data_IF_012778983269
#
_entry.id   IF_012778983269
#
_cell.length_a   1.000
_cell.length_b   1.000
_cell.length_c   1.000
_cell.angle_alpha   90.00
_cell.angle_beta   90.00
_cell.angle_gamma   90.00
#
_symmetry.space_group_name_H-M   'P 1'
#
loop_
_entity.id
_entity.type
_entity.pdbx_description
1 polymer ?
#
# COMPACT_ATOMS: atom_id res chain seq x y z
N UNK A 1 -40.58 -12.24 35.25
CA UNK A 1 -39.00 -12.51 35.06
C UNK A 1 -38.24 -12.53 34.22
N UNK A 2 -38.82 -11.97 33.30
CA UNK A 2 -38.04 -11.65 31.97
C UNK A 2 -37.12 -10.82 31.38
N UNK A 3 -37.25 -9.40 32.01
CA UNK A 3 -36.83 -8.23 31.81
C UNK A 3 -34.89 -8.33 31.78
N UNK A 4 -34.45 -8.95 32.19
CA UNK A 4 -32.82 -9.64 32.45
C UNK A 4 -32.30 -9.82 31.71
N UNK A 5 -33.16 -10.67 30.25
CA UNK A 5 -32.49 -11.56 29.64
C UNK A 5 -32.05 -10.54 28.45
N UNK A 6 -32.87 -10.25 27.62
CA UNK A 6 -32.64 -9.07 26.79
C UNK A 6 -31.62 -7.59 27.04
N UNK A 7 -31.50 -7.17 27.95
CA UNK A 7 -30.46 -6.41 28.30
C UNK A 7 -29.06 -6.96 28.40
N UNK A 8 -29.11 -8.04 28.23
CA UNK A 8 -28.04 -9.01 29.01
C UNK A 8 -26.62 -9.21 27.61
N UNK A 9 -27.96 -9.79 26.66
CA UNK A 9 -27.48 -9.94 25.63
C UNK A 9 -27.27 -8.65 24.44
N UNK A 10 -27.90 -7.82 24.42
CA UNK A 10 -27.20 -6.67 24.07
C UNK A 10 -26.21 -5.93 24.20
N UNK A 11 -26.30 -6.05 25.69
CA UNK A 11 -24.73 -5.83 26.08
C UNK A 11 -23.55 -6.48 26.15
N UNK A 12 -23.62 -7.94 25.69
CA UNK A 12 -22.84 -8.72 24.90
C UNK A 12 -22.38 -8.65 23.64
N UNK A 13 -23.82 -8.04 22.87
CA UNK A 13 -23.27 -8.03 21.34
C UNK A 13 -22.95 -6.45 21.29
N UNK A 14 -23.01 -5.13 22.41
CA UNK A 14 -22.49 -4.45 22.00
C UNK A 14 -20.98 -4.30 22.26
N UNK A 15 -20.72 -4.92 23.42
CA UNK A 15 -18.98 -5.66 23.84
C UNK A 15 -18.77 -6.37 22.52
N UNK A 16 -18.94 -7.49 21.82
CA UNK A 16 -18.44 -8.02 20.68
C UNK A 16 -18.86 -6.83 19.57
N UNK A 17 -19.51 -5.76 19.23
CA UNK A 17 -19.23 -4.77 17.82
C UNK A 17 -18.64 -4.01 18.46
N UNK A 18 -18.16 -3.53 20.22
CA UNK A 18 -16.85 -2.98 20.19
C UNK A 18 -15.53 -3.14 19.68
N UNK A 19 -15.39 -4.76 20.26
CA UNK A 19 -14.29 -5.16 19.80
C UNK A 19 -14.10 -5.30 18.62
N UNK A 20 -14.61 -6.02 17.82
CA UNK A 20 -14.46 -6.09 16.07
C UNK A 20 -14.07 -4.62 16.04
N UNK A 21 -14.15 -3.24 16.56
CA UNK A 21 -14.00 -2.12 16.48
C UNK A 21 -13.08 -1.57 16.35
N UNK A 22 -12.33 -2.22 17.39
CA UNK A 22 -11.19 -1.86 18.16
C UNK A 22 -9.88 -2.89 17.69
N UNK A 23 -10.50 -4.25 17.35
CA UNK A 23 -9.67 -4.84 16.85
C UNK A 23 -8.87 -4.68 15.57
N UNK A 24 -10.20 -3.82 14.57
CA UNK A 24 -10.34 -3.54 13.26
C UNK A 24 -9.51 -1.60 13.27
N UNK A 25 -9.23 -1.42 14.49
CA UNK A 25 -8.35 0.28 14.45
C UNK A 25 -7.10 -0.18 14.85
N UNK A 26 -6.67 -1.80 15.43
CA UNK A 26 -5.48 -2.14 15.55
C UNK A 26 -4.86 -2.77 14.62
N UNK A 27 -5.32 -3.08 13.64
CA UNK A 27 -4.90 -4.06 12.45
C UNK A 27 -4.89 -3.39 11.29
N UNK A 28 -5.13 -1.88 11.05
CA UNK A 28 -4.86 -1.15 10.10
C UNK A 28 -3.45 -0.96 10.15
N UNK A 29 -2.89 -1.01 9.46
CA UNK A 29 -1.54 0.65 9.46
C UNK A 29 -2.48 1.82 8.76
N UNK A 30 -2.41 2.07 9.39
CA UNK A 30 -3.19 3.56 8.76
C UNK A 30 -2.63 3.79 7.47
N UNK A 31 -3.39 4.26 6.47
CA UNK A 31 -2.80 5.18 5.52
C UNK A 31 -1.64 6.05 5.77
N UNK A 32 -1.04 6.12 5.54
CA UNK A 32 0.95 6.37 5.59
C UNK A 32 0.45 7.53 4.58
N UNK A 33 -0.45 8.70 4.51
CA UNK A 33 0.40 9.94 3.98
C UNK A 33 1.98 10.33 4.16
N UNK A 34 3.07 9.68 3.39
CA UNK A 34 4.23 9.63 3.63
C UNK A 34 4.53 11.44 3.24
N UNK A 35 4.01 11.74 4.69
CA UNK A 35 4.67 13.46 4.29
C UNK A 35 6.19 13.54 5.00
N UNK A 36 7.16 13.37 3.90
CA UNK A 36 8.41 13.05 4.02
C UNK A 36 8.59 14.20 4.33
N UNK A 37 9.06 14.79 5.86
CA UNK A 37 9.43 16.42 6.24
C UNK A 37 10.76 16.37 5.99
N UNK A 38 10.93 16.19 5.08
CA UNK A 38 12.57 16.54 4.61
C UNK A 38 12.98 17.89 5.08
N UNK A 39 13.43 18.30 5.98
CA UNK A 39 13.56 19.87 6.38
C UNK A 39 14.22 20.77 5.44
N UNK A 40 13.48 21.10 4.74
CA UNK A 40 13.81 23.03 3.27
C UNK A 40 14.03 23.11 4.30
N UNK A 41 15.79 23.54 4.29
CA UNK A 41 17.10 24.54 5.04
C UNK A 41 17.34 24.98 3.81
N UNK A 42 16.54 25.91 2.92
CA UNK A 42 17.33 26.93 2.19
C UNK A 42 16.58 28.50 1.87
N UNK A 43 16.92 29.28 1.87
CA UNK A 43 16.68 30.32 1.21
C UNK A 43 14.89 31.06 0.65
N UNK A 44 14.63 31.93 1.33
CA UNK A 44 13.70 32.83 1.76
C UNK A 44 13.38 33.92 0.74
N UNK A 45 12.77 33.12 -0.37
CA UNK A 45 12.11 33.89 -1.85
C UNK A 45 10.65 33.49 -2.24
N UNK A 46 10.00 32.63 -1.59
CA UNK A 46 8.79 31.73 -2.25
C UNK A 46 7.77 32.17 -1.61
N UNK A 47 7.89 32.46 -0.51
CA UNK A 47 6.61 32.47 0.40
C UNK A 47 5.06 32.48 -0.03
N UNK A 48 4.49 33.27 -0.78
CA UNK A 48 3.23 33.43 -1.65
C UNK A 48 3.13 32.65 -2.80
N UNK A 49 3.81 32.01 -3.34
CA UNK A 49 4.35 31.10 -4.68
C UNK A 49 3.77 29.40 -4.05
N UNK A 50 4.50 29.57 -2.76
CA UNK A 50 4.44 28.01 -2.55
C UNK A 50 3.11 27.50 -1.40
N UNK A 51 2.65 28.94 -0.95
CA UNK A 51 1.21 29.18 0.20
C UNK A 51 -0.17 28.95 -0.96
N UNK A 52 -0.03 29.48 -2.33
CA UNK A 52 -1.14 29.11 -3.09
C UNK A 52 -0.74 28.28 -4.07
N UNK A 53 0.33 27.33 -4.79
CA UNK A 53 -0.13 26.71 -4.79
C UNK A 53 -0.36 25.31 -3.84
N UNK A 54 -0.05 25.18 -2.60
CA UNK A 54 -0.52 24.60 -1.17
C UNK A 54 -2.09 24.55 -1.27
N UNK A 55 -2.33 25.80 -1.73
CA UNK A 55 -4.35 25.74 -1.30
C UNK A 55 -4.68 25.75 -2.51
N UNK A 56 -4.29 25.65 -3.69
CA UNK A 56 -5.10 24.94 -5.23
C UNK A 56 -4.92 23.48 -4.74
N UNK A 57 -3.80 22.84 -4.37
CA UNK A 57 -3.92 21.43 -4.32
C UNK A 57 -5.02 20.50 -3.18
N UNK A 58 -4.99 21.41 -2.31
CA UNK A 58 -5.93 21.04 -1.39
C UNK A 58 -7.33 21.10 -1.78
N UNK A 59 -7.86 22.30 -2.51
CA UNK A 59 -9.04 22.49 -3.27
C UNK A 59 -9.35 21.21 -4.24
N UNK A 60 -8.34 20.54 -4.88
CA UNK A 60 -8.60 19.73 -6.01
C UNK A 60 -8.70 18.60 -5.25
N UNK A 61 -8.05 18.41 -4.19
CA UNK A 61 -7.81 17.19 -3.08
C UNK A 61 -9.35 16.90 -1.99
N UNK A 62 -9.75 18.30 -2.29
CA UNK A 62 -11.26 18.22 -1.26
C UNK A 62 -12.08 18.04 -1.93
N UNK A 63 -12.01 18.19 -3.01
CA UNK A 63 -13.12 18.42 -4.27
C UNK A 63 -13.17 17.17 -4.37
N UNK A 64 -11.96 15.88 -5.20
CA UNK A 64 -11.64 14.54 -5.40
C UNK A 64 -12.28 13.31 -4.17
N UNK A 65 -11.85 14.10 -2.80
CA UNK A 65 -12.44 13.16 -1.80
C UNK A 65 -13.92 13.13 -1.49
N UNK A 66 -14.62 14.30 -1.75
CA UNK A 66 -15.86 14.71 -1.27
C UNK A 66 -16.58 13.54 -2.79
N UNK A 67 -16.32 14.35 -4.13
CA UNK A 67 -16.93 13.31 -5.22
C UNK A 67 -16.80 11.76 -5.43
N UNK A 68 -15.37 11.33 -4.64
CA UNK A 68 -15.19 10.12 -4.19
C UNK A 68 -16.35 8.90 -3.19
N UNK A 69 -16.32 9.39 -2.25
CA UNK A 69 -17.71 9.74 -0.97
C UNK A 69 -18.87 9.19 -1.84
N UNK A 70 -19.28 10.79 -2.92
CA UNK A 70 -20.33 10.67 -2.93
C UNK A 70 -20.53 9.59 -4.49
N UNK A 71 -19.60 9.30 -5.25
CA UNK A 71 -19.70 8.57 -6.56
C UNK A 71 -19.48 6.88 -5.68
N UNK A 72 -19.16 6.48 -4.73
CA UNK A 72 -18.78 5.02 -4.67
C UNK A 72 -19.35 4.91 -2.95
N UNK A 73 -19.79 5.47 -2.24
CA UNK A 73 -20.36 5.39 -1.03
C UNK A 73 -19.08 5.10 0.33
N UNK A 74 -17.77 5.91 0.17
CA UNK A 74 -16.90 4.91 1.09
C UNK A 74 -16.35 6.08 1.57
N UNK A 75 -15.40 6.62 2.44
CA UNK A 75 -15.18 7.80 3.30
C UNK A 75 -13.44 7.20 2.42
N UNK A 76 -12.83 8.44 1.77
CA UNK A 76 -11.45 8.19 0.90
C UNK A 76 -10.68 7.89 2.33
N UNK A 77 -10.95 9.31 3.20
CA UNK A 77 -9.65 9.45 4.38
C UNK A 77 -9.85 8.18 5.26
N UNK A 78 -10.37 7.39 5.65
CA UNK A 78 -10.85 6.67 6.75
C UNK A 78 -11.36 5.34 6.46
N UNK A 79 -11.89 4.60 5.03
CA UNK A 79 -12.33 3.48 4.81
C UNK A 79 -11.39 2.71 3.80
N UNK A 80 -11.15 3.84 2.91
CA UNK A 80 -10.65 3.54 1.53
C UNK A 80 -8.99 3.22 1.41
N UNK A 81 -7.87 2.86 1.01
CA UNK A 81 -7.17 2.20 0.58
C UNK A 81 -6.32 1.68 -0.50
N UNK A 82 -5.23 2.87 -1.12
CA UNK A 82 -4.67 3.12 -1.99
C UNK A 82 -4.00 1.59 -2.52
N UNK A 83 -3.44 1.55 -1.24
CA UNK A 83 -2.69 0.64 -1.65
C UNK A 83 -2.97 -0.52 -0.43
N UNK A 84 -2.56 -1.69 -0.37
CA UNK A 84 -2.56 -2.50 -1.86
C UNK A 84 -4.21 -2.39 -2.37
N UNK A 85 -4.09 -2.69 -3.62
CA UNK A 85 -5.65 -2.28 -4.17
C UNK A 85 -6.69 -2.69 -3.42
N UNK A 86 -7.60 -1.67 -3.23
CA UNK A 86 -8.98 -2.11 -2.48
C UNK A 86 -9.78 -3.06 -3.34
N UNK A 87 -10.62 -3.49 -2.84
CA UNK A 87 -11.58 -4.41 -3.14
C UNK A 87 -12.41 -3.89 -4.11
N UNK A 88 -13.06 -2.60 -3.28
CA UNK A 88 -14.38 -1.59 -3.76
C UNK A 88 -13.52 -1.41 -5.22
N UNK A 89 -12.89 -0.95 -5.63
CA UNK A 89 -12.28 -0.52 -7.22
C UNK A 89 -12.28 -1.95 -7.85
N UNK A 90 -11.96 -2.83 -7.48
CA UNK A 90 -11.73 -4.29 -8.20
C UNK A 90 -12.28 -5.25 -8.22
N UNK A 91 -14.50 -4.57 -7.38
CA UNK A 91 -14.69 -5.54 -7.18
C UNK A 91 -16.16 -5.35 -8.87
N UNK A 92 -15.87 -4.58 -9.22
CA UNK A 92 -16.70 -4.23 -10.89
C UNK A 92 -16.17 -3.45 -11.42
N UNK A 93 -16.20 -3.34 -12.88
CA UNK A 93 -15.88 -2.67 -13.86
C UNK A 93 -16.58 -1.29 -13.74
N UNK A 94 -17.92 -1.03 -13.09
CA UNK A 94 -18.51 0.38 -12.94
C UNK A 94 -17.91 1.21 -11.50
N UNK A 95 -17.06 0.51 -11.08
CA UNK A 95 -16.70 1.22 -10.02
C UNK A 95 -15.04 1.11 -10.07
N UNK A 96 -14.35 0.35 -10.87
CA UNK A 96 -12.98 0.50 -11.42
C UNK A 96 -13.20 1.98 -12.61
N UNK A 97 -14.45 2.37 -13.64
CA UNK A 97 -14.36 3.32 -14.28
C UNK A 97 -14.87 4.67 -13.76
N UNK A 98 -15.72 4.56 -12.64
CA UNK A 98 -16.18 5.43 -12.11
C UNK A 98 -14.42 6.48 -10.92
N UNK A 99 -13.93 5.24 -9.94
CA UNK A 99 -12.75 6.02 -10.06
C UNK A 99 -11.82 5.95 -11.14
N UNK A 100 -11.46 5.94 -11.61
CA UNK A 100 -10.70 5.95 -13.18
C UNK A 100 -10.98 7.80 -13.25
N UNK A 101 -12.68 7.59 -13.71
CA UNK A 101 -13.20 9.04 -14.09
C UNK A 101 -12.40 10.32 -13.04
N UNK A 102 -12.76 9.45 -11.63
CA UNK A 102 -12.41 10.77 -10.52
C UNK A 102 -11.21 11.20 -10.46
N UNK A 103 -10.13 10.06 -10.49
CA UNK A 103 -8.93 10.73 -10.60
C UNK A 103 -7.96 11.51 -12.10
N UNK A 104 -8.95 11.20 -13.34
CA UNK A 104 -9.00 12.03 -14.16
C UNK A 104 -9.18 13.32 -14.07
N UNK A 105 -10.28 13.60 -13.17
CA UNK A 105 -10.80 14.99 -12.98
C UNK A 105 -10.05 15.47 -12.09
N UNK A 106 -9.81 14.89 -10.79
CA UNK A 106 -8.58 15.34 -10.12
C UNK A 106 -7.45 16.41 -10.94
N UNK A 107 -6.65 15.12 -12.12
CA UNK A 107 -5.31 15.40 -12.63
C UNK A 107 -6.12 16.76 -13.70
N UNK A 108 -7.28 17.00 -13.85
CA UNK A 108 -7.82 17.83 -14.88
C UNK A 108 -7.77 19.41 -14.09
N UNK A 109 -8.27 19.17 -12.87
CA UNK A 109 -8.11 20.56 -11.92
C UNK A 109 -6.58 20.85 -11.50
N UNK A 110 -5.93 20.10 -10.91
CA UNK A 110 -4.49 20.10 -10.95
C UNK A 110 -4.18 20.83 -12.32
N UNK A 111 -3.94 20.79 -13.30
CA UNK A 111 -3.71 21.27 -14.40
C UNK A 111 -4.69 22.42 -14.86
N UNK A 112 -5.59 22.87 -14.45
CA UNK A 112 -6.07 23.64 -14.90
C UNK A 112 -6.14 25.17 -13.81
N UNK A 113 -5.74 24.61 -12.48
CA UNK A 113 -6.41 25.23 -11.33
C UNK A 113 -4.74 25.53 -10.45
N UNK A 114 -3.90 24.93 -10.92
CA UNK A 114 -2.59 24.71 -10.18
C UNK A 114 -1.50 25.14 -11.09
N UNK A 115 -1.62 25.03 -12.72
CA UNK A 115 -0.50 25.16 -13.58
C UNK A 115 -0.15 23.92 -13.72
N UNK A 116 -0.28 22.35 -13.20
CA UNK A 116 0.84 21.21 -12.80
C UNK A 116 0.54 20.60 -14.45
N UNK A 117 1.47 20.66 -15.03
CA UNK A 117 1.38 20.37 -16.63
C UNK A 117 1.25 19.03 -16.73
N UNK A 118 2.30 18.32 -15.48
CA UNK A 118 1.95 16.66 -15.48
C UNK A 118 0.76 16.04 -14.20
N UNK A 119 0.47 15.00 -14.53
CA UNK A 119 -0.04 14.74 -13.65
C UNK A 119 0.71 14.24 -12.01
N UNK A 120 0.47 14.23 -11.09
CA UNK A 120 1.27 13.91 -9.96
C UNK A 120 1.43 12.36 -10.11
N UNK A 121 2.57 12.02 -9.77
CA UNK A 121 2.66 10.09 -10.27
C UNK A 121 2.69 9.26 -8.74
N UNK A 122 1.42 8.72 -8.59
CA UNK A 122 0.87 8.34 -6.89
C UNK A 122 0.31 6.59 -8.41
N UNK A 123 -0.44 5.59 -6.64
CA UNK A 123 -0.79 4.46 -6.72
C UNK A 123 -2.16 4.64 -8.12
N UNK A 124 -2.97 5.78 -8.19
CA UNK A 124 -3.72 6.22 -8.38
C UNK A 124 -3.67 6.67 -10.03
N UNK A 125 -3.09 7.37 -10.25
CA UNK A 125 -2.27 7.78 -11.76
C UNK A 125 -1.80 6.54 -12.51
N UNK A 126 -0.81 5.72 -11.38
CA UNK A 126 -0.42 4.37 -12.14
C UNK A 126 -2.13 3.81 -13.03
N UNK A 127 -2.85 2.91 -11.85
CA UNK A 127 -3.90 2.46 -12.19
C UNK A 127 -4.83 3.02 -12.94
N UNK A 128 -4.74 4.46 -13.00
CA UNK A 128 -5.90 5.42 -14.08
C UNK A 128 -5.64 5.77 -15.59
N UNK A 129 -4.53 6.14 -15.58
CA UNK A 129 -3.89 7.08 -16.56
C UNK A 129 -3.02 6.05 -17.16
N UNK A 130 -1.66 5.54 -16.42
CA UNK A 130 -0.24 5.06 -16.90
C UNK A 130 -0.94 3.63 -17.27
N UNK A 131 -1.59 2.43 -16.48
CA UNK A 131 -1.78 1.32 -16.88
C UNK A 131 -3.19 1.36 -16.79
N UNK A 132 -4.30 1.32 -17.18
CA UNK A 132 -6.01 1.36 -17.17
C UNK A 132 -5.84 0.10 -18.05
N UNK A 133 -5.59 -0.28 -19.29
CA UNK A 133 -6.01 -0.92 -19.81
C UNK A 133 -5.31 -3.03 -19.37
N UNK A 134 -4.67 -2.57 -18.38
CA UNK A 134 -3.90 -3.78 -17.80
C UNK A 134 -4.75 -3.97 -16.64
N UNK A 135 -5.45 -2.92 -16.29
CA UNK A 135 -5.84 -3.07 -14.76
C UNK A 135 -7.44 -3.17 -15.12
N UNK A 136 -7.62 -3.02 -16.53
CA UNK A 136 -9.30 -3.36 -17.10
C UNK A 136 -9.56 -4.97 -17.01
N UNK A 137 -7.84 -5.13 -18.20
CA UNK A 137 -8.04 -6.90 -18.28
C UNK A 137 -7.61 -8.28 -17.20
N UNK A 138 -6.68 -7.18 -15.89
CA UNK A 138 -7.13 -7.83 -14.71
C UNK A 138 -8.23 -7.87 -14.02
N UNK A 139 -9.21 -7.30 -13.92
CA UNK A 139 -10.63 -6.65 -12.84
C UNK A 139 -11.25 -8.64 -12.64
N UNK A 140 -11.24 -8.97 -13.68
CA UNK A 140 -12.06 -10.36 -13.30
C UNK A 140 -11.43 -11.15 -12.72
N UNK A 141 -10.19 -11.40 -12.34
CA UNK A 141 -8.71 -12.07 -11.74
C UNK A 141 -8.91 -11.36 -10.23
N UNK A 142 -8.72 -10.20 -10.20
CA UNK A 142 -8.58 -8.89 -9.35
C UNK A 142 -9.73 -9.45 -8.45
N UNK A 143 -11.11 -9.15 -8.59
CA UNK A 143 -12.43 -9.86 -8.32
C UNK A 143 -12.58 -11.19 -7.41
N UNK A 144 -12.15 -12.11 -8.24
CA UNK A 144 -12.14 -13.10 -7.69
C UNK A 144 -11.05 -13.40 -6.53
N UNK A 145 -10.47 -12.78 -6.26
CA UNK A 145 -8.79 -12.82 -5.42
C UNK A 145 -9.34 -11.69 -4.09
N UNK A 146 -10.17 -11.02 -4.15
CA UNK A 146 -10.74 -10.02 -3.06
C UNK A 146 -10.15 -10.19 -1.81
N UNK A 147 -9.59 -11.22 -1.53
CA UNK A 147 -9.55 -12.08 -0.26
C UNK A 147 -8.26 -10.91 0.27
N UNK A 148 -8.11 -9.50 0.08
CA UNK A 148 -6.83 -8.78 0.04
C UNK A 148 -7.03 -9.13 2.07
N UNK A 149 -7.94 -8.26 2.52
CA UNK A 149 -8.06 -8.36 3.53
C UNK A 149 -7.75 -9.41 4.66
N UNK A 150 -7.67 -10.31 4.44
CA UNK A 150 -6.88 -11.42 4.84
C UNK A 150 -5.18 -11.70 4.57
N UNK A 151 -5.01 -11.63 3.57
CA UNK A 151 -3.29 -11.12 3.27
C UNK A 151 -2.57 -10.07 4.50
N UNK A 152 -4.10 -9.17 3.93
CA UNK A 152 -3.44 -7.92 5.06
C UNK A 152 -3.20 -8.02 6.33
N UNK A 153 -3.92 -8.70 7.14
CA UNK A 153 -4.47 -9.26 8.75
C UNK A 153 -2.78 -10.20 8.69
N UNK A 154 -2.14 -11.19 8.39
CA UNK A 154 -1.50 -11.93 8.36
C UNK A 154 -0.27 -11.47 7.79
N UNK A 155 0.00 -10.58 6.52
CA UNK A 155 1.19 -9.66 6.24
C UNK A 155 1.36 -8.97 7.02
N UNK A 156 0.69 -8.03 7.83
CA UNK A 156 0.76 -6.98 8.90
C UNK A 156 1.18 -7.74 9.79
N UNK A 157 1.32 -8.77 10.60
CA UNK A 157 1.67 -9.55 11.50
C UNK A 157 3.15 -10.19 11.09
N UNK A 158 2.98 -10.76 10.24
CA UNK A 158 4.48 -11.37 9.42
C UNK A 158 5.85 -10.06 9.07
N UNK A 159 5.18 -8.91 8.76
CA UNK A 159 6.42 -8.14 8.43
C UNK A 159 6.71 -7.70 10.00
N UNK A 160 5.83 -7.34 10.63
CA UNK A 160 6.02 -7.21 12.42
C UNK A 160 7.10 -8.00 12.59
N UNK A 161 6.93 -9.20 12.30
CA UNK A 161 7.69 -10.21 13.25
C UNK A 161 8.81 -10.02 12.68
N UNK A 162 8.64 -9.94 11.48
CA UNK A 162 10.27 -10.37 11.14
C UNK A 162 11.43 -9.35 10.71
N UNK A 163 10.75 -8.08 11.26
CA UNK A 163 11.76 -6.67 12.19
C UNK A 163 12.26 -6.72 13.56
N UNK A 164 11.23 -8.08 14.43
CA UNK A 164 11.98 -8.63 15.46
C UNK A 164 13.41 -9.17 15.63
N UNK A 165 13.18 -10.19 14.44
CA UNK A 165 14.04 -11.03 13.89
C UNK A 165 15.74 -10.81 14.37
N UNK A 166 15.17 -9.28 13.50
CA UNK A 166 16.62 -8.68 13.78
C UNK A 166 17.19 -7.70 14.90
N UNK A 167 16.29 -6.89 15.12
CA UNK A 167 16.08 -6.33 16.16
C UNK A 167 17.07 -6.98 17.45
N UNK A 168 17.56 -8.74 18.02
CA UNK A 168 17.93 -9.61 18.69
C UNK A 168 19.02 -9.00 19.09
N UNK A 169 19.83 -8.12 18.00
CA UNK A 169 20.90 -7.20 17.95
C UNK A 169 21.05 -6.15 18.39
N UNK A 170 21.05 -5.51 19.74
CA UNK A 170 20.60 -3.87 19.59
C UNK A 170 21.19 -2.92 18.65
N UNK A 171 21.52 -3.19 17.63
CA UNK A 171 22.53 -2.59 16.79
C UNK A 171 21.92 -2.80 15.47
N UNK A 172 20.93 -1.85 14.74
CA UNK A 172 20.69 -2.07 13.43
C UNK A 172 21.79 -1.45 12.63
N UNK A 173 22.96 -2.34 12.11
CA UNK A 173 23.95 -1.29 11.32
C UNK A 173 23.47 -0.88 10.53
N UNK A 174 22.70 -0.61 10.16
CA UNK A 174 22.12 0.19 8.39
C UNK A 174 21.24 1.73 9.23
N UNK A 175 21.47 1.55 10.23
CA UNK A 175 20.16 2.80 11.11
C UNK A 175 22.20 3.77 11.35
N UNK A 176 22.75 3.20 12.12
CA UNK A 176 23.74 3.75 12.45
C UNK A 176 23.84 5.12 11.75
N UNK A 177 23.97 5.94 13.24
CA UNK A 177 24.59 7.59 12.79
C UNK A 177 23.17 8.40 12.62
N UNK A 178 21.95 7.62 12.82
CA UNK A 178 20.63 8.40 12.73
C UNK A 178 20.10 8.95 13.98
N UNK A 179 19.28 10.14 14.36
CA UNK A 179 18.57 10.38 15.26
C UNK A 179 17.44 9.55 15.37
N UNK A 180 16.91 9.05 16.39
CA UNK A 180 15.73 8.61 17.22
C UNK A 180 14.90 8.56 16.23
N UNK A 181 14.39 10.39 15.73
CA UNK A 181 13.22 10.35 14.83
C UNK A 181 13.81 9.12 13.28
N UNK A 182 14.85 9.91 12.92
CA UNK A 182 15.22 8.91 11.39
C UNK A 182 15.49 7.16 12.03
N UNK A 183 15.68 7.03 12.59
CA UNK A 183 15.35 5.06 13.18
C UNK A 183 13.97 5.38 13.15
N UNK A 184 13.20 5.96 13.44
CA UNK A 184 11.94 5.59 13.66
C UNK A 184 11.06 5.59 12.34
N UNK A 185 11.25 6.73 11.20
CA UNK A 185 11.23 6.51 10.05
C UNK A 185 11.76 5.88 8.72
N UNK A 186 12.70 5.57 9.32
CA UNK A 186 13.23 3.99 8.68
C UNK A 186 12.34 2.80 8.74
N UNK A 187 12.31 2.23 10.03
CA UNK A 187 11.74 1.37 10.41
C UNK A 187 10.11 1.37 10.18
N UNK A 188 9.79 2.31 10.10
CA UNK A 188 8.32 2.88 9.69
C UNK A 188 8.50 2.42 7.50
N UNK A 189 8.80 2.74 7.32
CA UNK A 189 9.53 2.81 5.58
C UNK A 189 9.85 1.53 5.56
N UNK A 190 10.77 0.79 5.94
CA UNK A 190 11.15 -0.98 6.24
C UNK A 190 9.78 -1.87 6.46
N UNK A 191 8.91 -1.77 7.53
CA UNK A 191 8.01 -2.26 7.67
C UNK A 191 6.96 -2.59 6.40
N UNK A 192 6.44 -1.16 5.62
CA UNK A 192 6.04 -1.06 4.78
C UNK A 192 6.43 -1.73 3.75
N UNK A 193 7.34 -1.86 3.09
CA UNK A 193 8.15 -2.74 2.34
C UNK A 193 8.10 -4.19 2.61
N UNK A 194 8.36 -4.74 4.06
CA UNK A 194 7.79 -6.34 4.11
C UNK A 194 6.61 -6.35 4.14
N UNK A 195 6.08 -5.63 4.65
CA UNK A 195 4.35 -5.85 4.25
C UNK A 195 4.34 -5.56 3.19
N UNK A 196 4.06 -4.68 2.24
CA UNK A 196 4.10 -4.99 0.33
C UNK A 196 4.45 -6.20 -0.09
N UNK A 197 5.65 -6.71 0.16
CA UNK A 197 6.66 -7.62 -0.35
C UNK A 197 6.05 -9.27 0.19
N UNK A 198 5.04 -9.10 1.00
CA UNK A 198 3.95 -9.93 1.95
C UNK A 198 3.12 -10.29 1.12
N UNK A 199 2.32 -9.05 1.03
CA UNK A 199 1.01 -8.96 -0.15
C UNK A 199 0.87 -9.79 -1.07
N UNK A 200 1.82 -9.10 -1.93
CA UNK A 200 1.89 -9.24 -3.21
C UNK A 200 2.31 -10.59 -3.29
N UNK A 201 3.47 -11.23 -2.83
CA UNK A 201 3.27 -12.53 -2.77
C UNK A 201 2.04 -13.85 -2.36
N UNK A 202 1.28 -13.02 -1.17
CA UNK A 202 -0.07 -13.76 -0.69
C UNK A 202 -0.99 -13.93 -2.38
N UNK A 203 -1.19 -12.66 -2.52
CA UNK A 203 -1.70 -11.93 -3.86
C UNK A 203 -1.71 -12.98 -5.07
N UNK A 204 -0.10 -13.25 -5.47
CA UNK A 204 -0.18 -14.34 -6.25
C UNK A 204 -0.50 -15.72 -6.30
N UNK A 205 -0.43 -16.09 -4.93
CA UNK A 205 -0.85 -17.16 -4.54
C UNK A 205 -2.30 -17.33 -4.92
N UNK A 206 -2.94 -16.57 -4.54
CA UNK A 206 -4.64 -16.01 -4.78
C UNK A 206 -4.77 -16.28 -5.81
N UNK A 207 -3.82 -15.58 -6.79
CA UNK A 207 -4.13 -15.51 -8.19
C UNK A 207 -4.22 -16.95 -8.80
N UNK A 208 -3.11 -17.66 -8.40
CA UNK A 208 -3.03 -19.13 -8.95
C UNK A 208 -4.35 -20.06 -8.51
N UNK A 209 -4.66 -19.69 -7.25
CA UNK A 209 -5.79 -20.44 -6.87
C UNK A 209 -7.00 -19.84 -7.81
N UNK A 210 -7.93 -19.19 -7.65
CA UNK A 210 -8.89 -19.00 -7.98
C UNK A 210 -9.19 -17.96 -9.18
N UNK A 211 -7.72 -17.59 -10.67
CA UNK A 211 -7.70 -17.13 -11.61
C UNK A 211 -7.53 -18.86 -12.92
N UNK A 212 -8.56 -17.70 -14.37
CA UNK A 212 -8.67 -18.76 -15.16
C UNK A 212 -6.54 -18.58 -15.73
N UNK A 213 -6.42 -19.47 -16.40
CA UNK A 213 -4.78 -20.28 -16.72
C UNK A 213 -4.59 -19.12 -17.92
N UNK A 214 -5.83 -18.34 -18.56
CA UNK A 214 -5.39 -17.56 -19.48
C UNK A 214 -5.42 -15.90 -18.83
N UNK A 215 -6.01 -15.77 -17.69
CA UNK A 215 -5.04 -14.63 -16.94
C UNK A 215 -4.83 -14.07 -15.80
N UNK A 216 -4.26 -15.40 -15.27
CA UNK A 216 -3.06 -15.40 -14.45
C UNK A 216 -2.05 -14.18 -14.72
N UNK A 217 -1.23 -14.90 -15.88
CA UNK A 217 0.28 -14.27 -15.69
C UNK A 217 -0.23 -12.42 -15.92
N UNK A 218 -1.22 -12.41 -17.10
CA UNK A 218 -1.08 -10.57 -16.89
C UNK A 218 -1.86 -9.97 -15.21
N UNK A 219 -2.52 -10.67 -14.90
CA UNK A 219 -3.06 -10.05 -13.77
C UNK A 219 -2.20 -10.02 -12.69
N UNK A 220 -0.89 -11.17 -12.69
CA UNK A 220 0.46 -11.40 -11.77
C UNK A 220 1.29 -9.83 -12.31
N UNK A 221 1.26 -9.89 -13.39
CA UNK A 221 2.06 -9.04 -13.86
C UNK A 221 1.57 -7.24 -13.53
N UNK A 222 0.59 -7.24 -14.05
CA UNK A 222 -0.73 -6.05 -13.39
C UNK A 222 0.45 -5.40 -11.69
N UNK A 223 -0.30 -6.44 -11.08
CA UNK A 223 -0.05 -6.43 -9.36
C UNK A 223 1.62 -6.17 -9.40
N UNK A 224 2.08 -6.89 -10.27
CA UNK A 224 4.13 -6.93 -10.38
C UNK A 224 4.20 -5.24 -10.15
N UNK A 225 3.92 -4.69 -11.68
CA UNK A 225 4.07 -3.49 -11.99
C UNK A 225 3.67 -2.06 -10.94
N UNK A 226 2.10 -2.05 -10.34
CA UNK A 226 1.62 -1.72 -9.47
C UNK A 226 2.74 -0.85 -8.21
N UNK A 227 3.09 -2.60 -7.32
CA UNK A 227 4.04 -2.34 -6.35
C UNK A 227 4.98 -1.92 -6.03
N UNK A 228 6.14 -2.31 -7.85
CA UNK A 228 7.22 -1.88 -8.31
C UNK A 228 7.01 -0.37 -8.70
N UNK A 229 6.29 0.23 -9.07
CA UNK A 229 5.61 1.92 -9.58
C UNK A 229 5.81 2.27 -8.01
N UNK A 230 5.14 1.85 -7.02
CA UNK A 230 5.15 2.90 -5.84
C UNK A 230 6.51 2.78 -5.27
N UNK A 231 7.36 1.84 -5.21
CA UNK A 231 8.80 1.54 -4.16
C UNK A 231 9.38 2.59 -5.25
N UNK A 232 9.01 2.77 -7.08
CA UNK A 232 10.04 3.13 -7.89
C UNK A 232 9.71 4.71 -7.41
N UNK A 233 8.51 5.05 -6.77
CA UNK A 233 8.68 6.33 -6.66
C UNK A 233 9.28 7.31 -5.36
N UNK A 234 9.02 6.07 -4.21
CA UNK A 234 9.71 6.40 -3.36
C UNK A 234 11.03 6.30 -3.58
N UNK A 235 11.95 5.24 -4.24
CA UNK A 235 13.42 5.92 -4.62
C UNK A 235 13.61 7.31 -5.24
N UNK A 236 12.92 7.35 -6.32
CA UNK A 236 12.76 8.61 -7.13
C UNK A 236 12.93 10.49 -5.76
N UNK A 237 12.18 10.39 -4.60
CA UNK A 237 12.28 11.11 -3.88
C UNK A 237 13.26 10.97 -3.21
N UNK A 238 13.82 9.94 -2.61
CA UNK A 238 14.85 10.12 -1.65
C UNK A 238 15.82 10.24 -3.08
N UNK A 239 16.24 9.50 -3.99
CA UNK A 239 17.42 10.07 -5.09
C UNK A 239 17.13 12.05 -5.49
N UNK A 240 16.12 12.50 -5.30
CA UNK A 240 15.77 13.97 -5.39
C UNK A 240 16.80 14.83 -4.33
N UNK A 241 16.46 14.38 -2.87
CA UNK A 241 17.11 14.66 -2.16
C UNK A 241 18.27 14.30 -1.36
N UNK A 242 19.12 13.59 -1.97
CA UNK A 242 20.42 13.00 -1.66
C UNK A 242 20.09 12.12 -0.49
N UNK A 243 19.35 11.62 -0.36
CA UNK A 243 18.84 10.89 0.82
C UNK A 243 18.45 9.51 0.80
N UNK A 244 19.20 8.88 -0.30
CA UNK A 244 19.05 7.41 -0.79
C UNK A 244 19.72 6.46 0.46
N UNK A 245 20.66 6.75 1.15
CA UNK A 245 21.01 6.32 2.53
C UNK A 245 20.09 5.81 3.56
N UNK A 246 18.38 6.94 3.76
CA UNK A 246 17.52 6.45 4.48
C UNK A 246 16.30 5.55 3.94
N UNK A 247 16.81 5.13 2.21
CA UNK A 247 15.58 3.85 1.62
C UNK A 247 16.12 2.97 2.14
N UNK A 248 15.35 2.23 2.69
CA UNK A 248 15.69 1.09 3.56
C UNK A 248 16.07 0.20 2.71
N UNK A 249 17.31 -1.23 3.42
CA UNK A 249 17.58 -1.82 2.64
C UNK A 249 16.43 -3.25 1.48
N UNK A 250 15.78 -3.39 3.12
CA UNK A 250 14.73 -4.14 2.68
C UNK A 250 13.76 -3.77 1.27
N UNK A 251 13.51 -2.67 0.90
CA UNK A 251 13.03 -1.79 -0.12
C UNK A 251 13.59 -2.16 -1.23
N UNK A 252 15.11 -1.49 -1.32
CA UNK A 252 16.04 -1.79 -2.09
C UNK A 252 15.86 -3.27 -3.06
N UNK A 253 16.07 -3.84 -1.82
CA UNK A 253 15.90 -5.71 -2.37
C UNK A 253 14.79 -5.69 -3.03
N UNK A 254 13.71 -5.97 -2.10
CA UNK A 254 12.22 -6.23 -2.89
C UNK A 254 12.23 -5.41 -4.52
N UNK A 255 12.57 -4.22 -4.61
CA UNK A 255 12.70 -3.45 -5.96
C UNK A 255 13.36 -4.25 -6.79
N UNK A 256 14.59 -4.78 -6.69
CA UNK A 256 15.35 -4.98 -6.82
C UNK A 256 15.47 -6.54 -7.97
N UNK A 257 14.65 -7.33 -6.94
CA UNK A 257 13.95 -8.32 -7.05
C UNK A 257 12.35 -8.31 -7.99
N UNK A 258 11.54 -7.34 -7.76
CA UNK A 258 10.40 -7.31 -8.78
C UNK A 258 10.70 -6.29 -10.10
N UNK A 259 12.02 -5.95 -10.59
CA UNK A 259 11.82 -5.11 -11.37
C UNK A 259 13.23 -5.73 -12.44
N UNK A 260 12.87 -5.60 -13.76
CA UNK A 260 13.49 -5.95 -14.77
C UNK A 260 14.43 -4.68 -15.42
N UNK A 261 14.41 -3.09 -14.54
CA UNK A 261 15.28 -2.57 -14.80
C UNK A 261 16.65 -2.48 -14.28
N UNK A 262 17.90 -2.89 -15.45
CA UNK A 262 19.04 -3.25 -15.14
C UNK A 262 19.58 -1.84 -14.52
N UNK A 263 19.10 -0.64 -15.00
CA UNK A 263 19.59 0.88 -14.27
C UNK A 263 19.26 0.75 -12.70
N UNK A 264 18.51 0.54 -12.80
CA UNK A 264 17.34 0.81 -11.01
C UNK A 264 18.00 -0.51 -10.42
N UNK A 265 18.44 -1.66 -10.94
CA UNK A 265 19.21 -2.93 -10.19
C UNK A 265 20.57 -2.45 -9.74
N UNK A 266 21.63 -1.85 -10.60
CA UNK A 266 22.66 -1.49 -10.61
C UNK A 266 23.03 -0.50 -9.84
N UNK A 267 21.68 0.41 -9.81
CA UNK A 267 21.84 2.16 -8.71
C UNK A 267 21.74 1.64 -7.12
N UNK A 268 20.70 0.63 -6.89
CA UNK A 268 20.59 -0.11 -5.42
C UNK A 268 21.55 -0.58 -4.52
N UNK A 269 22.73 -1.09 -5.15
CA UNK A 269 24.01 -1.54 -4.64
C UNK A 269 23.23 -2.57 -3.63
N UNK A 270 22.84 -3.47 -4.11
CA UNK A 270 22.47 -4.37 -3.05
C UNK A 270 23.14 -5.04 -2.43
N UNK A 271 24.62 -5.24 -2.54
CA UNK A 271 25.42 -6.17 -1.49
C UNK A 271 25.33 -7.59 -1.50
N UNK A 272 25.83 -8.11 -0.35
CA UNK A 272 25.79 -9.20 0.69
C UNK A 272 24.92 -9.91 1.21
N UNK A 273 23.78 -8.60 0.96
CA UNK A 273 22.23 -8.81 1.98
C UNK A 273 21.25 -9.96 1.27
N UNK A 274 21.50 -10.72 0.31
CA UNK A 274 20.72 -11.56 -0.02
C UNK A 274 20.26 -12.89 1.05
N UNK A 275 21.40 -13.11 1.67
CA UNK A 275 21.03 -14.22 2.61
C UNK A 275 19.79 -14.12 3.32
N UNK A 276 20.20 -12.39 3.77
CA UNK A 276 19.33 -11.90 5.00
C UNK A 276 17.76 -11.45 4.50
N UNK A 277 17.16 -10.92 3.17
CA UNK A 277 16.24 -10.57 2.62
C UNK A 277 15.88 -11.98 1.94
N UNK A 278 16.14 -13.25 1.83
CA UNK A 278 15.87 -14.66 1.51
C UNK A 278 15.22 -15.25 2.83
N UNK A 279 15.92 -15.14 3.98
CA UNK A 279 15.26 -15.41 5.10
C UNK A 279 14.31 -14.58 5.75
N UNK A 280 14.03 -13.66 5.32
CA UNK A 280 12.98 -12.87 5.84
C UNK A 280 11.96 -12.94 4.82
N UNK A 281 11.80 -13.05 3.90
CA UNK A 281 11.15 -13.28 2.28
C UNK A 281 10.45 -14.89 2.74
N UNK A 282 11.67 -15.80 3.06
CA UNK A 282 10.80 -16.78 3.83
C UNK A 282 9.93 -17.07 4.49
N UNK A 283 10.06 -16.08 5.92
CA UNK A 283 9.38 -16.27 6.40
C UNK A 283 7.58 -15.84 6.28
N UNK A 284 7.91 -14.33 5.62
CA UNK A 284 6.72 -13.68 4.87
C UNK A 284 6.13 -14.80 3.34
N UNK A 285 6.92 -15.76 2.98
CA UNK A 285 6.04 -16.23 2.03
C UNK A 285 5.45 -17.63 2.77
N UNK A 286 6.08 -17.96 3.77
CA UNK A 286 5.68 -19.26 4.57
C UNK A 286 3.84 -18.44 5.30
N UNK A 287 4.03 -17.04 5.85
CA UNK A 287 2.70 -17.19 6.29
C UNK A 287 1.53 -16.46 5.03
N UNK A 288 2.11 -16.07 3.76
CA UNK A 288 1.22 -15.67 3.36
C UNK A 288 0.54 -16.98 2.27
N UNK A 289 1.57 -17.41 1.99
CA UNK A 289 0.73 -19.21 1.56
C UNK A 289 -0.24 -19.77 2.31
N UNK A 290 0.02 -19.72 4.05
CA UNK A 290 -0.90 -19.98 4.86
C UNK A 290 -2.26 -19.51 4.84
N UNK A 291 -2.02 -17.93 4.60
CA UNK A 291 -3.35 -17.27 4.50
C UNK A 291 -3.96 -17.71 3.37
N UNK A 292 -3.34 -17.76 2.27
CA UNK A 292 -3.69 -18.07 0.71
C UNK A 292 -4.31 -19.76 0.58
N UNK A 293 -4.07 -20.69 1.52
CA UNK A 293 -4.31 -21.84 1.54
C UNK A 293 -5.66 -22.03 2.54
N UNK A 294 -5.87 -21.70 3.13
CA UNK A 294 -6.55 -21.72 4.37
C UNK A 294 -8.27 -21.38 3.83
N UNK A 295 -8.05 -20.68 2.90
CA UNK A 295 -9.59 -20.58 2.17
C UNK A 295 -10.20 -21.79 0.80
N UNK A 296 -8.90 -22.38 0.82
CA UNK A 296 -9.12 -23.68 -0.14
C UNK A 296 -9.81 -24.88 0.96
N UNK A 297 -9.59 -24.87 1.55
CA UNK A 297 -10.21 -26.12 2.77
C UNK A 297 -11.50 -25.31 3.40
N UNK A 298 -11.87 -24.26 3.20
CA UNK A 298 -13.27 -24.19 3.94
C UNK A 298 -14.74 -23.99 3.00
N UNK A 299 -13.88 -23.35 1.22
CA UNK A 299 -14.63 -23.92 0.00
C UNK A 299 -15.46 -25.29 -0.28
N UNK A 300 -14.17 -26.40 0.66
CA UNK A 300 -14.93 -27.73 0.46
C UNK A 300 -15.74 -28.43 1.14
N UNK A 301 -16.44 -27.40 2.11
CA UNK A 301 -17.20 -27.68 3.30
C UNK A 301 -18.80 -27.04 3.71
N UNK A 302 -18.40 -25.84 2.45
CA UNK A 302 -19.44 -25.43 2.24
C UNK A 302 -20.85 -25.50 1.00
#
# INVERSE_FOLDING_TARGET
>A
MEMNYVSRLFSILFLLFAFTVAVARTSALKPIETTIKIRKNRRQSGSLFESFATSCENNCEAQFRRDFEDSLGKSYDTEFFDFPVDSLISSSRINFDTFCRLVEERTVCYREECDQLEPPINPQTHICIQQRTKFEQALSCLNATTSHLKCHAACSKAARRSMKDDDSDNRDPDSDGFSDAEKGDYREQDLRCRFQACVLHCRRQLIDFYCEDNEKQSTKETLRLYYTADLKLDLQEFQRHDALKFYPKFCRFFLASETDDANIRNQLNIGDYESEYERIMTILRLEATRSASNKYRNSYFE
#
